data_IF_290124714537
#
_entry.id   IF_290124714537
#
_cell.length_a   1.000
_cell.length_b   1.000
_cell.length_c   1.000
_cell.angle_alpha   90.00
_cell.angle_beta   90.00
_cell.angle_gamma   90.00
#
_symmetry.space_group_name_H-M   'P 1'
#
loop_
_entity.id
_entity.type
_entity.pdbx_description
1 polymer ?
#
# COMPACT_ATOMS: atom_id res chain seq x y z
N UNK A 1 -18.79 72.42 -7.06
CA UNK A 1 -17.84 72.03 -7.06
C UNK A 1 -17.59 70.74 -5.79
N UNK A 2 -19.04 70.23 -5.76
CA UNK A 2 -19.43 69.30 -4.70
C UNK A 2 -19.50 67.78 -5.44
N UNK A 3 -19.45 67.59 -6.76
CA UNK A 3 -20.15 66.47 -8.10
C UNK A 3 -18.79 65.71 -8.17
N UNK A 4 -17.41 66.52 -8.05
CA UNK A 4 -16.11 65.67 -8.35
C UNK A 4 -15.30 64.38 -7.60
N UNK A 5 -15.84 64.78 -6.21
CA UNK A 5 -14.97 64.09 -5.11
C UNK A 5 -15.84 62.90 -5.22
N UNK A 6 -16.99 62.05 -5.45
CA UNK A 6 -17.67 60.73 -5.74
C UNK A 6 -17.18 59.77 -6.19
N UNK A 7 -16.08 60.40 -7.89
CA UNK A 7 -15.79 59.77 -8.61
C UNK A 7 -14.75 58.87 -8.43
N UNK A 8 -13.52 59.42 -7.56
CA UNK A 8 -12.40 59.25 -7.09
C UNK A 8 -12.34 58.12 -6.14
N UNK A 9 -13.67 57.58 -5.66
CA UNK A 9 -13.24 56.75 -4.48
C UNK A 9 -14.01 55.36 -5.19
N UNK A 10 -14.50 55.35 -5.95
CA UNK A 10 -14.71 53.90 -7.32
C UNK A 10 -13.46 53.08 -7.56
N UNK A 11 -12.33 53.86 -7.79
CA UNK A 11 -11.41 52.98 -8.38
C UNK A 11 -10.56 52.73 -7.58
N UNK A 12 -9.88 53.08 -6.13
CA UNK A 12 -9.33 52.60 -5.58
C UNK A 12 -9.93 50.93 -4.94
N UNK A 13 -11.34 50.12 -5.57
CA UNK A 13 -11.00 48.94 -5.23
C UNK A 13 -10.53 47.89 -6.36
N UNK A 14 -9.55 48.42 -6.58
CA UNK A 14 -8.45 47.46 -7.67
C UNK A 14 -7.96 46.31 -6.70
N UNK A 15 -8.64 45.21 -6.87
CA UNK A 15 -8.53 43.60 -7.21
C UNK A 15 -7.09 43.25 -6.49
N UNK A 16 -7.23 43.09 -5.08
CA UNK A 16 -6.18 42.16 -4.17
C UNK A 16 -6.46 40.92 -5.14
N UNK A 17 -6.09 40.63 -6.19
CA UNK A 17 -5.76 38.96 -6.54
C UNK A 17 -4.70 38.75 -5.79
N UNK A 18 -5.16 38.12 -4.61
CA UNK A 18 -3.96 37.47 -3.76
C UNK A 18 -4.01 36.22 -4.89
N UNK A 19 -2.67 35.87 -5.16
CA UNK A 19 -1.85 34.97 -6.07
C UNK A 19 -1.56 33.96 -4.76
N UNK A 20 -2.74 33.02 -4.86
CA UNK A 20 -2.81 32.01 -3.89
C UNK A 20 -1.92 31.24 -4.57
N UNK A 21 -0.12 31.02 -4.38
CA UNK A 21 0.68 30.03 -4.64
C UNK A 21 0.45 28.55 -3.75
N UNK A 22 -0.08 27.77 -4.76
CA UNK A 22 -0.71 26.69 -4.19
C UNK A 22 0.76 25.86 -3.69
N UNK A 23 0.24 25.63 -1.95
CA UNK A 23 1.71 25.45 -1.22
C UNK A 23 1.61 24.13 -1.41
N UNK A 24 3.19 23.56 -0.61
CA UNK A 24 3.38 22.15 -0.94
C UNK A 24 2.73 21.15 -0.28
N UNK A 25 2.87 20.12 -1.06
CA UNK A 25 2.28 19.12 -0.27
C UNK A 25 2.80 18.68 1.07
N UNK A 26 2.76 18.86 2.21
CA UNK A 26 2.99 18.63 3.92
C UNK A 26 3.39 17.38 3.85
N UNK A 27 4.33 16.81 4.47
CA UNK A 27 4.55 15.80 5.40
C UNK A 27 3.82 15.11 5.97
N UNK A 28 3.44 14.03 6.35
CA UNK A 28 2.29 13.27 7.30
C UNK A 28 1.03 13.02 5.93
N UNK A 29 0.90 13.83 4.73
CA UNK A 29 0.28 13.76 4.42
C UNK A 29 -0.32 12.26 3.11
N UNK A 30 -1.64 11.98 3.89
CA UNK A 30 -1.94 10.48 3.89
C UNK A 30 -2.50 10.32 1.88
N UNK A 31 -1.38 9.80 1.16
CA UNK A 31 -2.18 9.51 -0.41
C UNK A 31 -2.87 8.14 -0.40
N UNK A 32 -4.19 7.90 -0.93
CA UNK A 32 -4.97 6.81 -1.11
C UNK A 32 -4.64 6.66 -2.73
N UNK A 33 -3.96 5.36 -2.85
CA UNK A 33 -3.75 4.77 -4.11
C UNK A 33 -3.72 3.18 -4.74
N UNK A 34 -4.33 3.38 -6.14
CA UNK A 34 -4.84 2.30 -6.59
C UNK A 34 -3.81 1.64 -7.56
N UNK A 35 -3.23 0.27 -6.91
CA UNK A 35 -2.37 -0.40 -7.17
C UNK A 35 -2.70 -0.55 -9.01
N UNK A 36 -1.92 -0.44 -10.00
CA UNK A 36 -2.07 -0.74 -11.45
C UNK A 36 -1.58 -1.97 -11.52
N UNK A 37 0.05 -2.39 -11.12
CA UNK A 37 1.11 -3.21 -11.23
C UNK A 37 0.33 -4.14 -10.05
N UNK A 38 0.30 -5.47 -10.42
CA UNK A 38 0.73 -6.98 -9.49
C UNK A 38 1.80 -7.24 -9.10
N UNK A 39 1.95 -7.05 -7.61
CA UNK A 39 3.05 -7.52 -7.54
C UNK A 39 2.84 -8.88 -6.65
N UNK A 40 3.78 -9.73 -6.45
CA UNK A 40 4.27 -10.94 -6.07
C UNK A 40 5.24 -11.29 -5.51
N UNK A 41 5.70 -11.96 -4.34
CA UNK A 41 7.00 -12.38 -4.39
C UNK A 41 7.53 -13.44 -5.01
N UNK A 42 6.89 -14.42 -5.28
CA UNK A 42 7.19 -15.69 -6.50
C UNK A 42 7.53 -14.84 -8.20
N UNK A 43 6.93 -14.14 -8.16
CA UNK A 43 7.38 -13.20 -9.43
C UNK A 43 8.16 -12.10 -9.82
N UNK A 44 8.24 -11.04 -8.99
CA UNK A 44 8.74 -9.66 -8.12
C UNK A 44 10.11 -9.78 -7.79
N UNK A 45 11.45 -8.95 -8.32
CA UNK A 45 12.55 -8.77 -7.66
C UNK A 45 13.10 -7.63 -7.04
N UNK A 46 13.49 -7.33 -6.09
CA UNK A 46 13.91 -5.84 -5.91
C UNK A 46 14.77 -5.10 -7.16
N UNK A 47 13.69 -4.09 -7.07
CA UNK A 47 13.98 -3.27 -8.67
C UNK A 47 13.23 -3.48 -9.96
N UNK A 48 12.07 -4.11 -9.33
CA UNK A 48 11.12 -3.94 -10.27
C UNK A 48 10.57 -2.69 -10.00
N UNK A 49 9.38 -2.02 -11.54
CA UNK A 49 9.01 -1.05 -11.08
C UNK A 49 7.57 -1.17 -11.21
N UNK A 50 6.67 -0.48 -10.32
CA UNK A 50 5.46 -0.19 -10.04
C UNK A 50 4.77 1.00 -10.17
N UNK A 51 3.19 0.90 -10.96
CA UNK A 51 2.93 2.22 -11.05
C UNK A 51 1.75 1.73 -10.08
N UNK A 52 0.98 2.97 -9.51
CA UNK A 52 -0.44 2.72 -8.75
C UNK A 52 -1.27 4.43 -9.03
N UNK A 53 -2.52 4.54 -9.00
CA UNK A 53 -3.25 5.60 -9.12
C UNK A 53 -3.65 6.40 -7.76
N UNK A 54 -3.59 7.83 -8.14
CA UNK A 54 -4.26 8.52 -7.05
C UNK A 54 -5.73 7.97 -7.01
N UNK A 55 -6.76 7.76 -5.81
CA UNK A 55 -8.02 7.48 -6.23
C UNK A 55 -8.78 8.63 -5.98
N UNK A 56 -8.19 9.53 -4.86
CA UNK A 56 -9.05 10.50 -4.25
C UNK A 56 -7.63 12.03 -4.33
N UNK A 57 -8.31 12.97 -4.68
CA UNK A 57 -7.50 14.42 -5.13
C UNK A 57 -6.87 14.48 -3.53
N UNK A 58 -5.70 15.29 -3.41
CA UNK A 58 -5.29 15.67 -1.77
C UNK A 58 -5.56 17.25 -2.13
N UNK A 59 -6.21 17.81 -0.98
CA UNK A 59 -6.60 18.65 -0.64
C UNK A 59 -5.90 19.84 0.52
N UNK A 60 -5.30 20.68 0.19
CA UNK A 60 -4.68 21.40 0.75
C UNK A 60 -5.20 22.97 1.19
N UNK A 61 -5.09 23.23 2.70
CA UNK A 61 -5.89 24.22 2.52
C UNK A 61 -7.23 25.07 1.74
N UNK A 62 -8.17 23.66 1.82
CA UNK A 62 -9.26 23.81 0.93
C UNK A 62 -8.68 24.19 -0.41
N UNK A 63 -7.91 23.75 -1.07
CA UNK A 63 -7.59 23.39 -2.55
C UNK A 63 -6.96 21.97 -3.20
N UNK A 64 -7.38 21.92 -3.78
CA UNK A 64 -6.83 20.59 -4.87
C UNK A 64 -5.65 20.90 -5.45
N UNK A 65 -4.29 19.97 -4.94
CA UNK A 65 -2.77 20.55 -5.08
C UNK A 65 -2.11 19.19 -5.84
N UNK A 66 -3.23 17.95 -5.78
CA UNK A 66 -3.05 17.21 -6.83
C UNK A 66 -4.39 16.16 -7.12
N UNK A 67 -4.68 16.54 -7.95
CA UNK A 67 -5.79 15.48 -8.65
C UNK A 67 -5.94 14.30 -8.54
N UNK A 68 -7.44 13.76 -8.49
CA UNK A 68 -7.49 12.21 -8.79
C UNK A 68 -6.79 11.84 -10.16
N UNK A 69 -6.26 11.09 -10.35
CA UNK A 69 -5.76 10.19 -11.14
C UNK A 69 -4.25 10.45 -11.47
N UNK A 70 -3.87 11.34 -10.97
CA UNK A 70 -2.90 11.15 -10.71
C UNK A 70 -1.77 9.96 -10.40
N UNK A 71 -0.66 9.94 -11.54
CA UNK A 71 0.26 8.64 -11.41
C UNK A 71 1.37 8.61 -10.36
N UNK A 72 1.56 7.79 -9.58
CA UNK A 72 2.86 7.06 -9.01
C UNK A 72 4.00 5.94 -9.47
N UNK A 73 4.76 6.17 -9.67
CA UNK A 73 5.80 5.34 -10.22
C UNK A 73 6.95 4.99 -8.90
N UNK A 74 7.11 4.17 -9.01
CA UNK A 74 8.45 3.65 -7.79
C UNK A 74 9.32 2.16 -8.54
N UNK A 75 9.38 1.98 -7.15
CA UNK A 75 10.51 0.32 -7.41
C UNK A 75 10.05 -0.33 -6.02
N UNK A 76 10.18 -1.85 -6.50
CA UNK A 76 10.10 -2.95 -5.57
C UNK A 76 11.40 -2.81 -4.93
N UNK A 77 11.55 -2.73 -3.51
CA UNK A 77 12.80 -2.43 -2.67
C UNK A 77 13.14 -3.81 -2.19
N UNK A 78 12.44 -4.43 -1.63
CA UNK A 78 12.46 -5.76 -1.33
C UNK A 78 11.69 -7.16 -1.30
N UNK A 79 11.83 -8.14 -1.83
CA UNK A 79 10.98 -9.25 -1.55
C UNK A 79 11.53 -10.35 -0.67
N UNK A 80 10.95 -10.36 0.01
CA UNK A 80 11.45 -12.00 0.52
C UNK A 80 9.68 -12.77 0.74
N UNK A 81 10.19 -13.96 0.47
CA UNK A 81 9.84 -15.53 0.81
C UNK A 81 9.60 -15.59 2.44
N UNK A 82 9.22 -16.58 2.78
CA UNK A 82 9.03 -17.25 4.37
C UNK A 82 9.96 -18.20 4.11
N UNK A 83 11.01 -18.42 4.55
CA UNK A 83 12.02 -20.08 4.74
C UNK A 83 10.73 -20.80 5.69
N UNK A 84 10.51 -22.16 4.75
CA UNK A 84 9.46 -23.44 5.18
C UNK A 84 8.90 -23.48 6.69
N UNK A 85 9.40 -22.93 7.64
CA UNK A 85 8.79 -23.24 8.69
C UNK A 85 8.50 -21.53 9.41
N UNK A 86 9.50 -20.53 8.91
CA UNK A 86 8.95 -19.68 10.19
C UNK A 86 9.13 -17.89 9.26
N UNK A 87 8.34 -17.12 9.41
CA UNK A 87 8.28 -15.64 8.40
C UNK A 87 6.89 -15.44 7.60
N UNK A 88 6.88 -14.12 7.73
CA UNK A 88 5.52 -13.63 6.43
C UNK A 88 6.30 -13.31 5.60
N UNK A 89 5.49 -13.74 4.05
CA UNK A 89 5.99 -13.03 2.96
C UNK A 89 5.78 -11.49 2.79
N UNK A 90 6.91 -10.66 2.83
CA UNK A 90 7.26 -9.33 2.71
C UNK A 90 7.62 -8.73 1.13
N UNK A 91 6.92 -7.80 0.88
CA UNK A 91 7.28 -6.69 -0.39
C UNK A 91 7.19 -5.10 0.05
N UNK A 92 8.45 -4.97 0.15
CA UNK A 92 8.77 -3.63 -0.22
C UNK A 92 9.07 -2.93 -1.14
N UNK A 93 8.20 -1.75 -1.13
CA UNK A 93 7.87 -0.59 -1.82
C UNK A 93 8.13 1.24 -2.10
N UNK A 94 8.75 1.08 -3.21
CA UNK A 94 9.49 2.73 -2.29
C UNK A 94 8.67 3.54 -3.62
N UNK A 95 7.92 4.76 -3.55
CA UNK A 95 7.22 5.15 -4.28
C UNK A 95 8.72 6.56 -4.50
N UNK A 96 8.66 7.12 -6.00
CA UNK A 96 9.95 7.81 -6.71
C UNK A 96 8.89 9.05 -7.17
N UNK A 97 8.37 9.04 -8.00
CA UNK A 97 7.57 9.70 -8.74
C UNK A 97 6.03 10.09 -8.72
N UNK A 98 5.88 11.60 -8.61
CA UNK A 98 3.95 11.53 -8.95
C UNK A 98 4.09 12.31 -10.25
N UNK A 99 3.67 11.74 -11.19
CA UNK A 99 2.92 12.74 -12.15
C UNK A 99 1.68 13.19 -12.22
N UNK A 100 1.35 14.14 -12.68
CA UNK A 100 0.18 15.07 -12.64
C UNK A 100 -0.40 14.26 -14.14
N UNK A 101 -1.82 14.77 -14.01
CA UNK A 101 -2.12 14.45 -15.32
C UNK A 101 -2.07 15.53 -16.27
N UNK A 102 -1.25 16.86 -16.10
CA UNK A 102 -0.64 17.37 -16.75
C UNK A 102 0.75 16.62 -17.24
N UNK A 103 0.94 15.82 -17.22
CA UNK A 103 2.25 15.60 -17.61
C UNK A 103 3.48 15.71 -16.66
N UNK A 104 3.33 16.71 -15.73
CA UNK A 104 4.66 17.15 -15.13
C UNK A 104 4.82 16.09 -14.04
N UNK A 105 5.91 15.62 -13.74
CA UNK A 105 6.69 14.86 -12.92
C UNK A 105 7.53 15.64 -11.84
N UNK A 106 6.92 15.01 -10.60
CA UNK A 106 7.26 15.76 -9.05
C UNK A 106 8.17 14.54 -8.58
N UNK A 107 9.12 14.72 -7.70
CA UNK A 107 9.68 14.07 -6.42
C UNK A 107 8.76 13.48 -5.37
N UNK A 108 8.62 12.24 -5.63
CA UNK A 108 7.94 11.52 -4.50
C UNK A 108 8.69 10.66 -3.46
N UNK A 109 8.80 11.38 -2.07
CA UNK A 109 9.33 10.34 -1.04
C UNK A 109 8.25 9.64 -0.58
N UNK A 110 7.43 9.00 -0.15
CA UNK A 110 6.52 8.13 0.74
C UNK A 110 6.67 7.17 1.41
N UNK A 111 5.85 6.68 2.06
CA UNK A 111 6.36 5.10 2.90
C UNK A 111 4.81 4.89 3.18
N UNK A 112 4.80 3.44 2.43
CA UNK A 112 3.32 2.53 2.72
C UNK A 112 3.65 2.30 4.12
N UNK A 113 1.81 2.72 4.88
CA UNK A 113 1.08 2.83 6.04
C UNK A 113 0.37 1.93 6.22
N UNK A 114 -0.36 1.62 5.29
CA UNK A 114 -1.46 0.27 5.43
C UNK A 114 -2.09 0.14 3.74
N UNK A 115 -3.11 -0.73 3.78
CA UNK A 115 -3.61 -1.60 2.54
C UNK A 115 -4.57 -2.28 2.68
N UNK A 116 -5.45 -1.91 1.74
CA UNK A 116 -7.17 -2.65 1.91
C UNK A 116 -7.60 -4.53 2.09
N UNK A 117 -5.98 -5.10 2.01
CA UNK A 117 -6.11 -6.66 2.15
C UNK A 117 -6.21 -7.15 3.58
N UNK A 118 -6.98 -8.10 3.72
CA UNK A 118 -7.77 -7.73 5.53
C UNK A 118 -6.74 -9.57 5.72
N UNK A 119 -6.31 -9.25 6.65
CA UNK A 119 -5.24 -10.26 7.10
C UNK A 119 -3.50 -9.81 6.94
N UNK A 120 -3.70 -8.98 6.26
CA UNK A 120 -2.03 -8.83 5.97
C UNK A 120 -1.62 -7.29 6.92
N UNK A 121 -0.48 -6.90 6.54
CA UNK A 121 0.08 -5.75 7.97
C UNK A 121 0.93 -4.98 7.30
N UNK A 122 0.79 -4.12 7.37
CA UNK A 122 2.52 -2.77 7.22
C UNK A 122 3.14 -3.21 8.23
N UNK A 123 4.70 -3.03 7.91
CA UNK A 123 5.69 -3.19 9.26
C UNK A 123 6.07 -1.38 9.15
N UNK A 124 6.69 -1.66 10.09
CA UNK A 124 7.22 0.15 10.78
C UNK A 124 8.24 0.68 9.91
N UNK A 125 8.50 -0.21 8.75
CA UNK A 125 9.80 0.23 7.90
C UNK A 125 9.12 0.44 6.20
N UNK A 126 7.18 0.29 6.53
CA UNK A 126 6.82 0.45 5.37
C UNK A 126 7.03 -0.20 4.89
N UNK A 127 6.87 -1.80 4.73
CA UNK A 127 6.58 -2.84 3.86
C UNK A 127 5.63 -3.95 3.93
N UNK A 128 5.04 -4.04 3.37
CA UNK A 128 3.63 -5.17 3.35
C UNK A 128 4.08 -6.75 3.70
N UNK A 129 3.59 -7.37 4.75
CA UNK A 129 3.32 -8.31 5.06
C UNK A 129 2.16 -9.06 5.42
N UNK A 130 2.59 -10.14 4.36
CA UNK A 130 1.48 -11.02 3.76
C UNK A 130 0.92 -11.91 5.22
N UNK A 131 -0.44 -12.68 4.42
CA UNK A 131 -0.79 -13.50 5.75
C UNK A 131 0.55 -14.89 5.93
N UNK A 132 1.26 -14.99 7.09
CA UNK A 132 1.51 -16.06 7.94
C UNK A 132 0.49 -17.05 7.80
N UNK A 133 1.33 -17.76 8.46
CA UNK A 133 1.12 -18.99 9.03
C UNK A 133 -0.12 -19.12 9.67
N UNK A 134 -1.73 -18.68 9.55
CA UNK A 134 -2.48 -18.60 10.30
C UNK A 134 -3.29 -19.65 11.56
N UNK A 135 -4.31 -19.05 12.55
CA UNK A 135 -4.70 -20.74 12.68
C UNK A 135 -5.49 -21.64 12.44
N UNK A 136 -5.55 -21.38 11.45
CA UNK A 136 -6.42 -22.14 10.70
C UNK A 136 -5.36 -23.22 10.10
N UNK A 137 -4.24 -23.15 9.43
CA UNK A 137 -3.14 -23.79 9.10
C UNK A 137 -2.75 -24.94 10.41
N UNK A 138 -2.74 -24.13 11.65
CA UNK A 138 -2.41 -24.64 12.91
C UNK A 138 -3.63 -25.63 13.26
N UNK A 139 -4.78 -25.21 12.93
CA UNK A 139 -5.88 -26.39 13.18
C UNK A 139 -6.15 -27.41 12.50
N UNK A 140 -5.71 -27.39 10.95
CA UNK A 140 -5.08 -28.20 9.92
C UNK A 140 -4.24 -29.30 10.26
N UNK A 141 -3.35 -28.84 11.20
CA UNK A 141 -1.98 -29.86 11.84
C UNK A 141 -2.89 -30.66 12.80
N UNK A 142 -3.37 -30.18 13.84
CA UNK A 142 -3.91 -30.39 14.96
C UNK A 142 -4.74 -31.24 14.68
N UNK A 143 -6.02 -31.23 13.78
CA UNK A 143 -7.16 -31.55 13.82
C UNK A 143 -6.36 -32.86 12.75
N UNK A 144 -5.80 -32.92 11.71
CA UNK A 144 -4.83 -34.09 11.25
C UNK A 144 -4.67 -34.99 12.55
N UNK A 145 -3.50 -34.98 13.30
CA UNK A 145 -3.42 -35.49 14.44
C UNK A 145 -4.55 -36.17 15.30
N UNK A 146 -5.61 -35.29 15.77
CA UNK A 146 -6.57 -35.54 16.57
C UNK A 146 -7.34 -36.91 15.73
N UNK A 147 -7.80 -36.26 14.63
CA UNK A 147 -8.82 -37.54 13.56
C UNK A 147 -7.70 -38.79 13.37
N UNK A 148 -6.43 -38.64 13.10
CA UNK A 148 -5.97 -40.06 12.99
C UNK A 148 -5.93 -40.63 14.54
N UNK A 149 -5.61 -40.23 15.75
CA UNK A 149 -5.16 -40.88 16.61
C UNK A 149 -7.11 -41.36 17.23
N UNK A 150 -8.07 -40.76 16.83
CA UNK A 150 -9.15 -41.31 17.34
C UNK A 150 -9.52 -42.15 16.36
N UNK A 151 -9.66 -42.28 15.48
CA UNK A 151 -9.54 -43.47 14.20
C UNK A 151 -8.93 -44.53 15.06
N UNK A 152 -7.12 -44.35 14.95
CA UNK A 152 -6.67 -45.37 15.45
C UNK A 152 -6.58 -46.01 16.80
N UNK A 153 -7.35 -45.11 17.19
CA UNK A 153 -8.06 -45.85 18.60
C UNK A 153 -8.95 -46.40 18.45
N UNK A 154 -10.28 -46.16 17.96
CA UNK A 154 -11.16 -47.33 17.85
C UNK A 154 -11.29 -48.43 17.07
N UNK A 155 -9.55 -48.51 16.06
CA UNK A 155 -9.76 -50.10 15.18
C UNK A 155 -8.63 -50.79 16.25
N UNK A 156 -7.41 -50.26 16.62
CA UNK A 156 -6.11 -50.21 16.94
C UNK A 156 -6.01 -50.20 18.48
N UNK A 157 -6.92 -49.73 19.56
CA UNK A 157 -6.41 -49.42 21.06
C UNK A 157 -5.26 -48.49 21.05
N UNK A 158 -5.32 -48.50 21.98
CA UNK A 158 -3.93 -48.01 22.67
C UNK A 158 -2.64 -47.88 21.70
N UNK A 159 -2.29 -48.88 20.85
CA UNK A 159 -1.33 -48.50 20.05
C UNK A 159 -1.48 -48.22 18.82
N UNK A 160 -2.80 -48.32 18.37
CA UNK A 160 -3.68 -47.68 16.71
C UNK A 160 -3.26 -46.37 17.11
N UNK A 161 -3.77 -45.90 18.42
CA UNK A 161 -3.52 -43.91 19.09
C UNK A 161 -2.02 -43.33 18.31
N UNK A 162 -1.24 -44.14 18.66
CA UNK A 162 0.39 -43.90 18.31
C UNK A 162 0.39 -43.87 16.79
N UNK A 163 -0.03 -45.24 15.97
CA UNK A 163 0.44 -44.60 15.11
C UNK A 163 -0.56 -44.53 14.42
N UNK A 164 -2.12 -43.79 14.42
CA UNK A 164 -2.87 -43.18 14.03
C UNK A 164 -2.10 -41.48 13.83
N UNK A 165 -2.19 -41.38 15.28
CA UNK A 165 -1.60 -39.89 15.43
C UNK A 165 -0.17 -39.66 14.62
N UNK A 166 0.75 -40.38 14.32
CA UNK A 166 1.89 -40.31 13.69
C UNK A 166 1.46 -40.56 12.49
N UNK A 167 0.77 -41.08 11.89
CA UNK A 167 0.27 -41.16 10.39
C UNK A 167 -0.77 -39.85 10.10
N UNK A 168 -1.39 -39.39 10.98
CA UNK A 168 -2.28 -38.41 10.89
C UNK A 168 -1.06 -37.14 10.77
N UNK A 169 -0.20 -36.54 11.74
CA UNK A 169 0.67 -35.54 12.02
C UNK A 169 1.52 -35.67 10.93
N UNK A 170 1.94 -36.69 10.16
CA UNK A 170 2.89 -36.99 9.35
C UNK A 170 2.42 -36.69 7.89
N UNK A 171 0.60 -36.83 7.80
CA UNK A 171 -0.06 -36.44 6.58
C UNK A 171 -0.15 -34.89 6.23
N UNK A 172 -0.70 -34.69 7.42
CA UNK A 172 -0.98 -33.20 7.70
C UNK A 172 0.07 -32.27 7.90
N UNK A 173 1.31 -32.92 8.30
CA UNK A 173 2.48 -32.29 9.19
C UNK A 173 3.19 -31.81 7.29
N UNK A 174 3.50 -32.90 6.50
CA UNK A 174 3.83 -33.15 5.03
C UNK A 174 3.18 -32.09 4.49
N UNK A 175 1.96 -31.76 4.06
CA UNK A 175 1.17 -30.88 3.18
C UNK A 175 1.74 -29.28 3.49
N UNK A 176 1.72 -29.48 5.06
CA UNK A 176 1.53 -28.21 5.40
C UNK A 176 3.12 -27.72 5.27
N UNK A 177 3.97 -28.45 5.18
CA UNK A 177 6.07 -28.47 5.09
C UNK A 177 6.10 -27.79 2.98
N UNK A 178 5.43 -28.02 3.07
CA UNK A 178 5.29 -28.13 1.42
C UNK A 178 4.52 -26.79 0.49
N UNK A 179 3.41 -26.16 1.80
CA UNK A 179 2.27 -25.41 1.20
C UNK A 179 3.26 -23.74 0.95
N UNK A 180 3.47 -23.31 -0.12
CA UNK A 180 4.43 -21.92 -0.44
C UNK A 180 3.75 -21.19 0.28
N UNK A 181 3.90 -20.04 1.06
CA UNK A 181 2.74 -19.06 1.32
C UNK A 181 3.83 -17.89 0.19
N UNK A 182 3.00 -17.61 -0.63
CA UNK A 182 3.50 -16.34 -1.19
C UNK A 182 2.40 -15.12 -0.80
N UNK A 183 3.33 -14.01 -0.80
CA UNK A 183 2.35 -12.87 -1.15
C UNK A 183 2.13 -12.37 -2.21
N UNK A 184 0.83 -11.50 -2.31
CA UNK A 184 0.50 -11.13 -4.00
C UNK A 184 -0.25 -9.72 -3.12
N UNK A 185 -0.12 -8.58 -3.81
CA UNK A 185 -0.67 -7.58 -3.71
C UNK A 185 -1.34 -6.89 -5.74
N UNK A 186 -2.39 -7.75 -5.73
CA UNK A 186 -3.02 -7.88 -7.38
C UNK A 186 -3.75 -6.53 -7.78
N UNK A 187 -3.23 -6.00 -8.82
CA UNK A 187 -3.66 -4.56 -9.30
C UNK A 187 -5.05 -4.81 -9.16
N UNK A 188 -5.57 -3.08 -8.59
CA UNK A 188 -6.79 -3.00 -8.21
C UNK A 188 -6.66 -2.84 -6.59
N UNK A 189 -5.32 -3.06 -5.91
CA UNK A 189 -5.49 -3.07 -4.35
C UNK A 189 -5.18 -1.52 -4.09
N UNK A 190 -5.85 -1.23 -2.74
CA UNK A 190 -5.70 0.30 -2.63
C UNK A 190 -4.70 0.12 -1.47
N UNK A 191 -4.04 1.27 -1.42
CA UNK A 191 -2.56 1.35 -0.89
C UNK A 191 -3.03 2.42 0.22
N UNK A 192 -2.17 2.81 1.43
CA UNK A 192 -2.35 4.23 1.61
C UNK A 192 -0.77 4.68 1.80
N UNK A 193 -0.25 5.79 1.31
CA UNK A 193 1.03 5.98 1.47
C UNK A 193 1.30 7.22 2.23
N UNK A 194 2.04 7.80 3.25
CA UNK A 194 2.65 8.82 3.82
C UNK A 194 3.46 9.31 3.08
N UNK A 195 2.94 10.78 2.83
CA UNK A 195 4.21 11.39 2.00
C UNK A 195 5.64 11.57 3.37
N UNK A 196 6.64 11.70 3.40
CA UNK A 196 7.99 11.58 4.62
C UNK A 196 8.50 13.20 4.13
N UNK A 197 8.50 13.31 3.17
CA UNK A 197 9.10 15.02 2.44
C UNK A 197 8.30 16.11 1.70
N UNK A 198 8.15 16.81 2.10
CA UNK A 198 7.04 18.25 1.50
C UNK A 198 7.46 17.80 0.11
N UNK A 199 6.20 17.58 -0.93
CA UNK A 199 6.49 17.97 -2.46
C UNK A 199 6.12 18.81 -2.97
N UNK A 200 7.06 19.74 -3.34
CA UNK A 200 7.08 21.09 -3.97
C UNK A 200 6.17 21.07 -5.41
N UNK A 201 5.03 21.80 -5.38
CA UNK A 201 4.36 21.58 -7.00
C UNK A 201 5.13 23.22 -7.74
N UNK A 202 5.63 22.90 -8.41
CA UNK A 202 5.93 24.42 -9.83
C UNK A 202 4.55 24.70 -10.06
N UNK A 203 4.16 25.55 -9.63
CA UNK A 203 3.22 26.19 -10.16
C UNK A 203 4.04 27.06 -11.24
N UNK A 204 4.14 26.49 -12.58
CA UNK A 204 4.48 27.38 -13.81
C UNK A 204 3.40 28.77 -13.85
N UNK A 205 3.90 29.34 -13.29
CA UNK A 205 3.06 31.41 -13.77
C UNK A 205 3.33 31.04 -14.87
N UNK A 206 1.70 30.68 -15.97
CA UNK A 206 2.11 31.08 -17.14
C UNK A 206 1.70 32.62 -16.86
N UNK A 207 3.00 33.65 -17.06
CA UNK A 207 2.33 34.79 -17.62
C UNK A 207 2.71 34.91 -19.18
N UNK A 208 1.20 34.79 -19.34
CA UNK A 208 1.08 35.35 -20.93
C UNK A 208 0.81 36.76 -20.34
N UNK A 209 2.14 37.37 -21.13
CA UNK A 209 2.21 38.27 -21.34
C UNK A 209 2.24 38.90 -23.04
N UNK A 210 1.06 39.56 -23.05
CA UNK A 210 0.72 40.97 -24.12
C UNK A 210 -0.57 40.49 -24.31
#
# INVERSE_FOLDING_TARGET
MKRWIALACVVLFSTLVLAQTSGPVPAGTALMVKLETTLATFSNKAGDPFQAQLEQPVVVNGRTVIPAGAMIEGRVTKVAEPRRISGKPTIGILPEALILPTGERLFLDATLVDTNIPGTDVNSEGQFKGSGHDRRDQMEVGGGTAGGMLIGGLVGGPIGIVVGGAIGAGSSGGYWLTKHHSATLPAGTVLTLEVNRPVALNTAVTSSGQ
#
